data_IF_963251733458
#
_entry.id   IF_963251733458
#
_cell.length_a   1.000
_cell.length_b   1.000
_cell.length_c   1.000
_cell.angle_alpha   90.00
_cell.angle_beta   90.00
_cell.angle_gamma   90.00
#
_symmetry.space_group_name_H-M   'P 1'
#
loop_
_entity.id
_entity.type
_entity.pdbx_description
1 polymer ?
#
# COMPACT_ATOMS: atom_id res chain seq x y z
N UNK A 1 -2.02 -6.53 58.75
CA UNK A 1 -3.11 -7.57 57.99
C UNK A 1 -2.22 -7.21 56.14
N UNK A 2 -1.85 -8.30 55.56
CA UNK A 2 -1.08 -7.62 54.24
C UNK A 2 -1.80 -7.28 53.16
N UNK A 3 -2.01 -6.58 52.59
CA UNK A 3 -2.49 -5.64 51.78
C UNK A 3 -2.04 -6.68 50.52
N UNK A 4 -2.60 -8.05 49.77
CA UNK A 4 -1.83 -8.83 49.00
C UNK A 4 -1.91 -7.61 47.19
N UNK A 5 -0.72 -7.33 46.75
CA UNK A 5 -0.75 -6.72 45.44
C UNK A 5 -1.48 -7.93 44.94
N UNK A 6 -2.13 -7.66 43.83
CA UNK A 6 -2.94 -8.29 42.71
C UNK A 6 -1.73 -8.35 41.60
N UNK A 7 -1.44 -9.41 41.29
CA UNK A 7 -0.21 -9.74 40.18
C UNK A 7 -0.60 -8.80 38.75
N UNK A 8 0.38 -8.46 38.71
CA UNK A 8 0.50 -7.61 37.11
C UNK A 8 0.11 -8.82 36.26
N UNK A 9 -1.12 -8.41 35.25
CA UNK A 9 -1.62 -9.31 34.35
C UNK A 9 -0.76 -9.02 33.73
N UNK A 10 -0.63 -10.31 32.79
CA UNK A 10 0.37 -10.71 31.76
C UNK A 10 0.05 -9.31 30.66
N UNK A 11 1.10 -8.66 30.61
CA UNK A 11 0.84 -7.54 28.94
C UNK A 11 1.16 -7.94 27.81
N UNK A 12 0.85 -9.67 27.71
CA UNK A 12 0.49 -10.70 26.91
C UNK A 12 -0.88 -10.74 26.65
N UNK A 13 -1.95 -10.46 27.48
CA UNK A 13 -2.92 -10.62 27.11
C UNK A 13 -4.08 -9.32 26.39
N UNK A 14 -3.08 -8.35 25.94
CA UNK A 14 -3.61 -7.28 25.37
C UNK A 14 -3.47 -7.10 24.07
N UNK A 15 -2.63 -8.08 23.06
CA UNK A 15 -2.71 -8.41 21.66
C UNK A 15 -3.73 -9.29 21.53
N UNK A 16 -4.54 -8.82 21.17
CA UNK A 16 -6.23 -8.92 20.26
C UNK A 16 -5.84 -9.49 19.21
N UNK A 17 -4.54 -9.14 18.45
CA UNK A 17 -4.41 -9.93 17.46
C UNK A 17 -2.57 -10.37 17.43
N UNK A 18 -2.62 -11.70 16.64
CA UNK A 18 -1.45 -12.22 16.57
C UNK A 18 -0.71 -11.09 15.57
N UNK A 19 0.59 -10.65 15.86
CA UNK A 19 1.31 -9.54 14.81
C UNK A 19 1.69 -10.53 13.80
N UNK A 20 1.41 -9.95 12.23
CA UNK A 20 1.49 -10.75 11.58
C UNK A 20 3.43 -11.34 11.08
N UNK A 21 3.42 -12.44 11.01
CA UNK A 21 4.90 -12.96 10.82
C UNK A 21 5.66 -11.86 9.48
N UNK A 22 4.93 -10.86 8.93
CA UNK A 22 5.03 -10.56 7.72
C UNK A 22 6.11 -8.89 8.34
N UNK A 23 7.40 -8.91 7.76
CA UNK A 23 8.28 -7.82 8.07
C UNK A 23 7.43 -6.30 7.06
N UNK A 24 6.68 -6.22 6.96
CA UNK A 24 6.16 -5.37 5.88
C UNK A 24 5.53 -4.13 6.98
N UNK A 25 5.25 -2.92 7.15
CA UNK A 25 4.35 -2.04 7.59
C UNK A 25 3.53 -1.46 7.12
N UNK A 26 3.01 -1.28 5.76
CA UNK A 26 2.02 -1.30 5.18
C UNK A 26 1.27 -2.35 4.84
N UNK A 27 -0.06 -2.65 4.76
CA UNK A 27 -1.01 -3.40 4.06
C UNK A 27 -1.44 -3.09 2.26
N UNK A 28 -1.35 -4.14 1.90
CA UNK A 28 -1.67 -4.09 0.13
C UNK A 28 -2.84 -4.37 -0.40
N UNK A 29 -3.16 -4.01 -1.28
CA UNK A 29 -4.41 -4.19 -1.67
C UNK A 29 -4.48 -4.20 -3.44
N UNK A 30 -5.50 -4.83 -4.10
CA UNK A 30 -5.15 -4.92 -5.52
C UNK A 30 -6.45 -3.82 -5.87
N UNK A 31 -6.01 -3.18 -7.38
CA UNK A 31 -7.02 -2.22 -7.69
C UNK A 31 -8.34 -2.92 -7.89
N UNK A 32 -9.67 -2.53 -8.11
CA UNK A 32 -10.47 -3.12 -9.26
C UNK A 32 -10.19 -3.29 -10.07
N UNK A 33 -10.76 -4.46 -10.42
CA UNK A 33 -10.35 -4.65 -12.07
C UNK A 33 -11.19 -3.55 -12.79
N UNK A 34 -12.42 -3.81 -12.63
CA UNK A 34 -13.44 -2.13 -13.22
C UNK A 34 -12.95 -0.68 -13.03
N UNK A 35 -12.26 -0.38 -12.10
CA UNK A 35 -11.45 1.05 -12.09
C UNK A 35 -10.06 0.56 -11.87
N UNK A 36 -9.08 0.55 -12.63
CA UNK A 36 -7.79 0.06 -12.64
C UNK A 36 -6.98 1.61 -12.30
N UNK A 37 -6.09 1.27 -12.10
CA UNK A 37 -5.26 2.58 -12.00
C UNK A 37 -4.00 2.18 -12.93
N UNK A 38 -4.15 3.45 -13.80
CA UNK A 38 -3.08 3.46 -14.84
C UNK A 38 -1.61 4.61 -14.59
N UNK A 39 -0.81 4.15 -14.57
CA UNK A 39 0.21 5.24 -14.65
C UNK A 39 1.19 5.55 -15.67
N UNK A 40 1.54 6.58 -16.42
CA UNK A 40 2.76 7.49 -16.98
C UNK A 40 4.01 7.38 -16.54
N UNK A 41 5.21 6.38 -16.70
CA UNK A 41 6.33 6.27 -15.84
C UNK A 41 7.39 6.24 -17.32
N UNK A 42 7.81 6.97 -17.27
CA UNK A 42 8.88 7.71 -18.29
C UNK A 42 8.16 7.58 -19.39
N UNK A 43 7.16 7.94 -20.19
CA UNK A 43 6.72 7.74 -21.52
C UNK A 43 6.00 6.49 -21.63
N UNK A 44 5.75 5.25 -20.37
CA UNK A 44 4.95 4.29 -20.74
C UNK A 44 3.79 4.15 -19.89
N UNK A 45 2.45 3.93 -19.97
CA UNK A 45 1.59 3.75 -19.09
C UNK A 45 1.36 2.31 -18.71
N UNK A 46 1.71 1.87 -17.82
CA UNK A 46 1.54 0.70 -17.03
C UNK A 46 0.11 0.71 -15.93
N UNK A 47 -0.02 -0.44 -15.91
CA UNK A 47 -1.04 -1.03 -14.78
C UNK A 47 -0.80 -1.53 -13.46
N UNK A 48 -1.25 -0.50 -12.80
CA UNK A 48 -0.78 -0.56 -11.08
C UNK A 48 -1.66 -2.19 -10.79
N UNK A 49 -0.67 -3.40 -10.26
CA UNK A 49 -1.18 -4.92 -9.85
C UNK A 49 -1.63 -4.38 -8.41
N UNK A 50 -0.73 -4.11 -7.70
CA UNK A 50 -0.73 -4.27 -6.04
C UNK A 50 -0.36 -2.47 -5.55
N UNK A 51 -0.92 -2.02 -4.76
CA UNK A 51 -0.65 -0.94 -4.10
C UNK A 51 -1.12 -0.65 -2.92
N UNK A 52 0.09 -0.03 -1.92
CA UNK A 52 -0.09 0.13 -0.58
C UNK A 52 0.08 1.83 -0.41
N UNK A 53 0.31 2.08 1.10
CA UNK A 53 0.08 3.43 1.46
C UNK A 53 1.27 4.27 0.73
N UNK A 54 2.08 3.36 0.71
CA UNK A 54 3.39 4.15 0.99
C UNK A 54 4.10 3.32 -0.62
N UNK A 55 3.85 2.35 -1.35
CA UNK A 55 4.10 1.91 -2.48
C UNK A 55 2.92 1.32 -3.60
N UNK A 56 3.35 1.13 -4.75
CA UNK A 56 2.86 0.24 -6.01
C UNK A 56 3.66 -0.60 -6.67
N UNK A 57 3.17 -1.94 -7.26
CA UNK A 57 3.94 -2.85 -8.34
C UNK A 57 2.92 -2.47 -9.43
N UNK A 58 3.66 -2.84 -10.90
CA UNK A 58 3.34 -2.69 -11.85
C UNK A 58 4.04 -4.04 -12.81
N UNK A 59 3.78 -4.48 -13.99
CA UNK A 59 4.85 -5.39 -14.60
C UNK A 59 6.15 -4.66 -15.15
N UNK A 60 6.59 -5.22 -15.33
CA UNK A 60 8.29 -4.73 -15.87
C UNK A 60 7.96 -4.34 -17.40
N UNK A 61 8.04 -2.97 -18.05
CA UNK A 61 8.18 -2.90 -19.43
C UNK A 61 9.22 -2.77 -19.48
N UNK A 62 10.42 -2.88 -19.22
CA UNK A 62 12.55 -2.60 -19.26
C UNK A 62 12.54 -1.57 -18.40
N UNK A 63 12.18 -1.33 -17.66
CA UNK A 63 12.70 -0.80 -16.61
C UNK A 63 13.95 -1.14 -15.58
N UNK A 64 14.45 -0.56 -15.53
CA UNK A 64 15.70 -0.81 -13.67
C UNK A 64 15.64 -0.42 -12.65
N UNK A 65 16.24 -1.58 -11.41
CA UNK A 65 16.45 -0.84 -10.41
C UNK A 65 16.60 0.44 -10.08
N UNK A 66 16.40 1.27 -8.95
CA UNK A 66 16.98 2.41 -8.29
C UNK A 66 16.65 3.23 -9.32
N UNK A 67 15.61 3.46 -10.93
CA UNK A 67 15.54 4.66 -11.64
C UNK A 67 13.92 5.35 -10.20
N UNK A 68 14.11 6.66 -11.07
CA UNK A 68 13.22 7.78 -10.07
C UNK A 68 12.32 8.36 -11.03
N UNK A 69 11.12 8.16 -11.31
CA UNK A 69 10.23 9.41 -11.91
C UNK A 69 9.03 9.77 -10.97
N UNK A 70 8.76 10.91 -11.72
CA UNK A 70 7.23 11.70 -11.07
C UNK A 70 6.69 11.34 -11.89
N UNK A 71 5.45 10.64 -11.09
CA UNK A 71 4.33 10.62 -11.55
C UNK A 71 3.09 11.12 -10.94
N UNK A 72 1.87 10.85 -12.01
CA UNK A 72 0.33 11.14 -11.58
C UNK A 72 -0.65 10.26 -11.22
N UNK A 73 -0.91 10.14 -10.31
CA UNK A 73 -1.70 8.66 -9.47
C UNK A 73 -3.21 9.22 -9.59
N UNK A 74 -3.63 8.83 -10.23
CA UNK A 74 -5.40 9.24 -10.06
C UNK A 74 -6.24 7.78 -9.32
N UNK A 75 -6.40 8.00 -8.06
CA UNK A 75 -7.04 7.14 -6.96
C UNK A 75 -8.60 6.76 -7.24
N UNK A 76 -9.23 6.02 -8.37
CA UNK A 76 -10.50 5.75 -7.91
C UNK A 76 -11.47 5.44 -6.76
N UNK A 77 -12.70 5.66 -6.73
CA UNK A 77 -13.62 6.07 -5.24
C UNK A 77 -13.41 6.66 -5.36
N UNK A 78 -12.54 7.39 -4.55
CA UNK A 78 -12.09 9.05 -3.62
C UNK A 78 -11.70 10.26 -4.84
N UNK A 79 -11.90 9.47 -6.42
CA UNK A 79 -12.16 10.84 -7.86
C UNK A 79 -10.45 11.85 -7.23
N UNK A 80 -9.38 11.34 -6.90
CA UNK A 80 -8.63 12.40 -6.64
C UNK A 80 -7.00 12.23 -7.66
N UNK A 81 -6.61 13.35 -8.04
CA UNK A 81 -5.52 12.46 -8.19
C UNK A 81 -4.62 13.27 -7.61
N UNK A 82 -3.46 12.64 -6.85
CA UNK A 82 -2.07 12.72 -6.15
C UNK A 82 -0.66 12.40 -7.08
N UNK A 83 -0.08 13.75 -6.67
CA UNK A 83 1.57 13.53 -7.34
C UNK A 83 2.53 12.98 -6.34
N UNK A 84 3.30 11.87 -6.94
CA UNK A 84 4.36 11.65 -6.30
C UNK A 84 5.58 11.71 -7.09
N UNK A 85 7.15 11.13 -6.28
CA UNK A 85 8.35 10.62 -6.86
C UNK A 85 7.86 8.78 -6.72
N UNK A 86 7.97 8.38 -7.94
CA UNK A 86 8.16 6.78 -8.08
C UNK A 86 9.85 6.42 -7.67
N UNK A 87 9.99 5.64 -7.09
CA UNK A 87 11.32 4.99 -6.70
C UNK A 87 11.12 3.72 -7.35
N UNK A 88 11.77 2.86 -8.56
CA UNK A 88 11.90 1.49 -8.56
C UNK A 88 12.69 1.02 -7.64
N UNK A 89 12.50 0.26 -6.35
CA UNK A 89 13.51 -0.75 -5.87
C UNK A 89 14.18 -1.82 -6.42
N UNK A 90 13.22 -2.86 -7.01
CA UNK A 90 13.63 -3.65 -7.34
C UNK A 90 12.98 -4.40 -8.32
N UNK A 91 13.17 -5.03 -9.58
CA UNK A 91 12.38 -5.99 -10.50
C UNK A 91 12.42 -7.08 -10.04
N UNK A 92 11.32 -8.10 -9.73
CA UNK A 92 11.80 -9.48 -9.32
C UNK A 92 11.76 -10.67 -10.45
N UNK A 93 11.71 -11.86 -9.79
CA UNK A 93 12.05 -13.09 -10.59
C UNK A 93 10.95 -13.48 -11.93
N UNK A 94 9.69 -12.35 -11.20
CA UNK A 94 8.08 -12.83 -12.15
C UNK A 94 8.47 -11.41 -13.07
N UNK A 95 9.34 -10.81 -13.02
CA UNK A 95 9.35 -9.52 -13.78
C UNK A 95 8.25 -8.20 -13.19
N UNK A 96 8.01 -8.29 -12.20
CA UNK A 96 7.31 -6.95 -10.98
C UNK A 96 8.54 -5.99 -10.21
N UNK A 97 8.17 -4.59 -11.01
CA UNK A 97 8.74 -3.75 -10.45
C UNK A 97 8.06 -3.38 -9.01
N UNK A 98 8.49 -3.20 -8.11
CA UNK A 98 8.21 -2.94 -6.66
C UNK A 98 8.39 -1.94 -6.27
N UNK A 99 8.08 -1.01 -6.34
CA UNK A 99 8.27 0.62 -6.35
C UNK A 99 7.85 1.37 -4.66
N UNK A 100 8.41 2.72 -4.66
CA UNK A 100 8.23 3.20 -3.42
C UNK A 100 7.66 4.45 -3.92
N UNK A 101 6.42 5.26 -3.19
CA UNK A 101 6.32 6.42 -3.80
C UNK A 101 7.00 7.03 -2.25
N UNK A 102 7.11 8.40 -2.83
CA UNK A 102 7.83 9.79 -2.31
C UNK A 102 7.66 10.63 -2.53
N UNK A 103 8.02 12.03 -1.81
CA UNK A 103 7.65 13.45 -1.92
C UNK A 103 6.38 13.81 -2.10
N UNK A 104 5.47 12.94 -1.37
CA UNK A 104 4.03 13.36 -1.90
C UNK A 104 3.58 14.47 -0.07
N UNK A 105 2.65 15.16 -0.45
CA UNK A 105 2.34 16.19 0.36
C UNK A 105 1.49 15.25 1.74
N UNK A 106 0.91 16.26 2.54
CA UNK A 106 -0.06 15.54 3.63
C UNK A 106 -1.39 15.23 3.12
N UNK A 107 -1.96 15.63 2.11
CA UNK A 107 -2.69 15.35 1.16
C UNK A 107 -2.94 14.14 0.15
N UNK A 108 -1.91 14.11 0.01
CA UNK A 108 -1.48 13.43 -1.43
C UNK A 108 -1.28 11.49 -0.54
N UNK A 109 -0.54 12.10 0.75
CA UNK A 109 -0.20 10.73 1.65
C UNK A 109 -1.49 10.78 2.10
N UNK A 110 -3.05 10.93 2.70
CA UNK A 110 -3.82 11.02 3.14
C UNK A 110 -4.64 10.13 2.00
N UNK A 111 -4.75 10.59 0.99
CA UNK A 111 -5.66 10.23 0.16
C UNK A 111 -5.63 9.02 -0.34
N UNK A 112 -3.94 8.71 -0.28
CA UNK A 112 -3.50 7.26 -0.57
C UNK A 112 -3.80 6.27 -0.08
N UNK A 113 -3.56 6.55 1.79
CA UNK A 113 -4.38 5.85 3.06
C UNK A 113 -5.47 5.55 2.67
N UNK A 114 -6.52 6.49 2.57
CA UNK A 114 -8.01 6.49 2.09
C UNK A 114 -8.53 5.65 1.47
N UNK A 115 -7.89 5.92 0.13
CA UNK A 115 -7.93 5.23 -0.46
C UNK A 115 -7.95 3.26 -0.30
N UNK A 116 -6.67 3.02 -0.11
CA UNK A 116 -6.23 1.74 0.44
C UNK A 116 -7.51 1.12 1.70
N UNK A 117 -7.94 1.83 2.55
CA UNK A 117 -8.90 1.67 3.63
C UNK A 117 -9.75 1.52 3.04
N UNK A 118 -10.42 2.24 1.60
CA UNK A 118 -11.83 1.72 0.81
C UNK A 118 -11.67 0.43 0.54
N UNK A 119 -10.78 0.12 -0.42
CA UNK A 119 -10.62 -1.06 -1.34
C UNK A 119 -10.27 -2.24 -0.35
N UNK A 120 -9.49 -2.14 1.02
CA UNK A 120 -9.40 -3.32 2.30
C UNK A 120 -11.00 -3.56 2.81
N UNK A 121 -12.31 -2.27 3.05
CA UNK A 121 -13.06 -2.55 3.11
C UNK A 121 -13.89 -3.60 2.52
N UNK A 122 -13.97 -3.28 1.37
CA UNK A 122 -14.68 -3.47 -0.42
C UNK A 122 -14.02 -5.17 -0.19
N UNK A 123 -12.95 -5.71 -0.40
CA UNK A 123 -12.53 -6.75 -0.51
C UNK A 123 -12.90 -7.86 0.98
N UNK A 124 -13.13 -7.40 2.13
CA UNK A 124 -13.70 -7.73 2.92
C UNK A 124 -15.25 -8.35 3.52
N UNK A 125 -16.17 -6.52 2.89
CA UNK A 125 -17.51 -7.02 2.06
C UNK A 125 -17.80 -8.02 1.27
N UNK A 126 -16.95 -8.12 -0.46
CA UNK A 126 -16.68 -9.43 -0.86
C UNK A 126 -16.65 -11.10 -0.35
N UNK A 127 -15.87 -10.66 0.57
CA UNK A 127 -15.60 -11.81 0.92
C UNK A 127 -16.63 -12.68 2.15
N UNK A 128 -17.66 -11.74 2.74
CA UNK A 128 -18.15 -12.15 3.39
C UNK A 128 -19.74 -12.67 3.01
N UNK A 129 -19.77 -13.15 1.49
CA UNK A 129 -20.84 -13.72 0.87
C UNK A 129 -20.28 -15.16 0.17
#
# INVERSE_FOLDING_TARGET
MFWKKKNKKDEKSLRIHKVPDDPRQAFRVVPDPEEPINLDVGGKSVTVTEISSNGLAFLNEGFSGNEVFKVKIFLPKIFTEISASLKILRVDSEGVCVCLLKDMDANAEDAIHHYVLLRQKDDLQSRNI
#
